data_IF_218782286427
#
_entry.id   IF_218782286427
#
_cell.length_a   1.000
_cell.length_b   1.000
_cell.length_c   1.000
_cell.angle_alpha   90.00
_cell.angle_beta   90.00
_cell.angle_gamma   90.00
#
_symmetry.space_group_name_H-M   'P 1'
#
loop_
_entity.id
_entity.type
_entity.pdbx_description
1 polymer ?
#
# COMPACT_ATOMS: atom_id res chain seq x y z
N UNK A 1 -22.58 -54.34 33.52
CA UNK A 1 -21.28 -53.97 32.50
C UNK A 1 -21.73 -52.52 32.18
N UNK A 2 -20.88 -51.77 32.74
CA UNK A 2 -21.37 -49.94 32.64
C UNK A 2 -20.48 -49.22 31.80
N UNK A 3 -21.35 -48.52 30.44
CA UNK A 3 -21.15 -47.38 29.95
C UNK A 3 -18.92 -47.33 30.26
N UNK A 4 -18.85 -47.57 29.28
CA UNK A 4 -17.15 -46.89 28.59
C UNK A 4 -17.48 -45.55 27.66
N UNK A 5 -18.24 -44.56 28.26
CA UNK A 5 -18.75 -43.79 26.92
C UNK A 5 -18.64 -42.32 27.89
N UNK A 6 -17.67 -41.76 28.34
CA UNK A 6 -17.30 -40.45 28.98
C UNK A 6 -15.95 -39.68 28.95
N UNK A 7 -14.88 -40.16 28.31
CA UNK A 7 -14.01 -39.62 28.47
C UNK A 7 -13.19 -39.31 26.90
N UNK A 8 -13.67 -39.38 25.95
CA UNK A 8 -13.10 -38.69 24.93
C UNK A 8 -13.77 -37.75 23.94
N UNK A 9 -14.75 -36.98 24.50
CA UNK A 9 -15.47 -35.64 23.82
C UNK A 9 -14.39 -34.43 23.92
N UNK A 10 -13.41 -33.94 25.04
CA UNK A 10 -12.92 -32.64 24.71
C UNK A 10 -11.91 -32.72 23.80
N UNK A 11 -10.77 -33.34 23.48
CA UNK A 11 -9.71 -33.15 22.55
C UNK A 11 -10.19 -32.92 21.25
N UNK A 12 -11.01 -34.23 20.93
CA UNK A 12 -11.38 -33.87 18.87
C UNK A 12 -12.43 -33.32 19.08
N UNK A 13 -13.21 -32.45 19.60
CA UNK A 13 -14.07 -31.47 19.73
C UNK A 13 -13.41 -29.98 19.31
N UNK A 14 -12.41 -30.13 20.04
CA UNK A 14 -11.45 -28.96 19.99
C UNK A 14 -10.56 -28.31 18.95
N UNK A 15 -10.02 -30.18 18.19
CA UNK A 15 -9.10 -30.12 16.93
C UNK A 15 -10.36 -29.98 15.56
N UNK A 16 -11.18 -30.71 15.55
CA UNK A 16 -12.53 -30.32 14.82
C UNK A 16 -12.95 -28.82 14.66
N UNK A 17 -13.14 -27.90 15.67
CA UNK A 17 -13.51 -26.46 15.98
C UNK A 17 -11.84 -26.01 15.21
N UNK A 18 -11.07 -25.75 15.18
CA UNK A 18 -9.71 -25.50 14.97
C UNK A 18 -9.25 -25.45 13.26
N UNK A 19 -9.80 -26.91 13.02
CA UNK A 19 -10.04 -27.11 11.40
C UNK A 19 -10.69 -26.35 11.04
N UNK A 20 -12.04 -26.18 11.64
CA UNK A 20 -13.35 -25.40 10.95
C UNK A 20 -12.98 -23.88 11.04
N UNK A 21 -12.49 -23.33 11.95
CA UNK A 21 -11.94 -22.02 11.84
C UNK A 21 -10.68 -21.93 10.91
N UNK A 22 -9.54 -22.74 10.85
CA UNK A 22 -8.64 -23.03 10.16
C UNK A 22 -9.22 -22.84 8.10
N UNK A 23 -9.77 -23.40 8.55
CA UNK A 23 -10.68 -23.76 6.88
C UNK A 23 -11.63 -22.27 6.40
N UNK A 24 -12.53 -21.72 7.21
CA UNK A 24 -13.08 -20.44 7.28
C UNK A 24 -12.11 -19.17 6.72
N UNK A 25 -10.70 -19.32 7.79
CA UNK A 25 -10.12 -18.24 7.61
C UNK A 25 -9.28 -18.74 6.04
N UNK A 26 -9.56 -19.72 5.64
CA UNK A 26 -8.44 -20.26 4.82
C UNK A 26 -9.54 -19.67 2.75
N UNK A 27 -10.69 -19.76 3.57
CA UNK A 27 -11.82 -19.60 2.56
C UNK A 27 -11.87 -17.95 2.19
N UNK A 28 -11.93 -17.28 3.48
CA UNK A 28 -12.28 -15.76 3.99
C UNK A 28 -10.89 -14.86 2.87
N UNK A 29 -9.83 -15.42 3.49
CA UNK A 29 -8.94 -15.59 2.49
C UNK A 29 -8.90 -15.56 0.67
N UNK A 30 -9.08 -16.65 0.56
CA UNK A 30 -9.59 -16.77 -0.86
C UNK A 30 -10.84 -15.82 -1.57
N UNK A 31 -11.60 -15.72 -0.62
CA UNK A 31 -12.52 -14.44 -1.28
C UNK A 31 -12.14 -13.08 -0.98
N UNK A 32 -11.73 -12.76 -0.42
CA UNK A 32 -10.83 -11.85 -0.31
C UNK A 32 -9.17 -11.00 -0.97
N UNK A 33 -8.81 -12.28 -0.84
CA UNK A 33 -7.85 -12.21 -2.06
C UNK A 33 -7.02 -13.40 -2.48
N UNK A 34 -8.28 -13.12 -3.74
CA UNK A 34 -8.49 -14.36 -5.01
C UNK A 34 -6.93 -15.03 -5.43
N UNK A 35 -6.49 -16.14 -5.90
CA UNK A 35 -5.52 -16.56 -5.92
C UNK A 35 -4.78 -16.34 -7.31
N UNK A 36 -4.29 -15.07 -7.36
CA UNK A 36 -3.28 -14.97 -8.43
C UNK A 36 -1.77 -14.79 -8.17
N UNK A 37 -1.40 -16.69 -8.28
CA UNK A 37 -0.27 -17.24 -8.95
C UNK A 37 -0.34 -19.06 -8.79
N UNK A 38 -0.09 -19.22 -9.78
CA UNK A 38 -0.46 -20.34 -9.87
C UNK A 38 1.71 -20.79 -10.17
N UNK A 39 2.36 -21.72 -9.70
CA UNK A 39 3.44 -21.97 -9.69
C UNK A 39 4.47 -21.48 -10.88
N UNK A 40 5.47 -20.90 -10.25
CA UNK A 40 7.33 -20.68 -11.17
C UNK A 40 7.88 -20.87 -9.65
N UNK A 41 8.56 -21.07 -9.52
CA UNK A 41 9.79 -21.16 -8.76
C UNK A 41 9.78 -19.40 -8.25
N UNK A 42 10.51 -19.07 -6.68
CA UNK A 42 10.45 -18.04 -6.36
C UNK A 42 11.33 -17.02 -7.19
N UNK A 43 10.82 -16.74 -8.76
CA UNK A 43 11.00 -15.55 -9.29
C UNK A 43 10.39 -14.65 -8.51
N UNK A 44 11.08 -13.51 -7.99
CA UNK A 44 12.33 -12.64 -8.45
C UNK A 44 12.64 -12.84 -9.89
N UNK A 45 11.05 -12.87 -10.20
CA UNK A 45 10.36 -12.04 -11.82
C UNK A 45 9.59 -10.86 -11.39
N UNK A 46 11.37 -9.82 -11.61
CA UNK A 46 10.76 -8.19 -11.55
C UNK A 46 11.49 -7.64 -10.30
N UNK A 47 12.85 -7.92 -9.73
CA UNK A 47 13.31 -6.69 -9.33
C UNK A 47 13.74 -5.78 -10.22
N UNK A 48 13.43 -6.05 -11.27
CA UNK A 48 13.88 -5.38 -12.47
C UNK A 48 13.37 -3.94 -12.93
N UNK A 49 12.16 -3.60 -12.16
CA UNK A 49 10.91 -2.29 -12.15
C UNK A 49 10.81 -1.57 -11.06
N UNK A 50 11.53 -1.42 -10.31
CA UNK A 50 11.37 -1.18 -8.72
C UNK A 50 11.47 0.60 -8.77
N UNK A 51 10.51 1.01 -8.41
CA UNK A 51 10.35 2.62 -8.57
C UNK A 51 10.56 2.77 -7.18
N UNK A 52 11.62 1.99 -6.35
CA UNK A 52 12.50 2.57 -5.04
C UNK A 52 13.11 3.72 -5.54
N UNK A 53 12.62 5.05 -5.41
CA UNK A 53 14.07 6.01 -6.00
C UNK A 53 14.11 6.52 -4.28
N UNK A 54 14.98 5.57 -3.75
CA UNK A 54 16.06 5.75 -2.47
C UNK A 54 17.21 7.05 -3.49
N UNK A 55 16.55 7.99 -3.33
CA UNK A 55 17.65 8.59 -3.78
C UNK A 55 18.72 9.10 -4.71
N UNK A 56 18.03 8.43 -6.19
CA UNK A 56 18.73 8.37 -7.46
C UNK A 56 17.98 8.93 -8.52
N UNK A 57 17.68 10.55 -8.28
CA UNK A 57 17.54 11.14 -10.02
C UNK A 57 17.69 12.33 -9.85
N UNK A 58 18.55 13.42 -10.47
CA UNK A 58 18.73 14.25 -10.45
C UNK A 58 18.32 15.26 -11.64
N UNK A 59 17.33 14.16 -12.29
CA UNK A 59 16.10 14.94 -13.27
C UNK A 59 14.81 14.97 -12.92
N UNK A 60 14.39 15.24 -11.41
CA UNK A 60 12.66 15.00 -10.92
C UNK A 60 12.70 16.86 -10.93
N UNK A 61 11.52 16.92 -12.14
CA UNK A 61 11.47 18.41 -12.33
C UNK A 61 11.20 19.05 -10.48
N UNK A 62 11.03 20.61 -10.65
CA UNK A 62 11.11 20.75 -9.91
C UNK A 62 9.80 21.35 -9.46
N UNK A 63 9.11 22.06 -9.24
CA UNK A 63 6.81 22.36 -8.75
C UNK A 63 6.52 21.11 -8.95
N UNK A 64 5.19 21.41 -8.83
CA UNK A 64 3.80 19.91 -9.14
C UNK A 64 3.15 19.84 -8.00
N UNK A 65 2.80 19.01 -8.00
CA UNK A 65 1.40 18.19 -6.91
C UNK A 65 2.33 17.05 -5.87
N UNK A 66 1.95 17.74 -5.16
CA UNK A 66 2.62 16.25 -4.17
C UNK A 66 0.83 15.28 -3.84
N UNK A 67 0.93 14.55 -4.03
CA UNK A 67 -0.56 13.48 -3.53
C UNK A 67 0.08 12.27 -2.58
N UNK A 68 -0.76 12.59 -1.30
CA UNK A 68 -0.86 11.25 -0.26
C UNK A 68 -1.20 10.29 -0.28
N UNK A 69 -0.17 9.12 -0.36
CA UNK A 69 -0.95 7.73 -1.12
C UNK A 69 -0.69 7.05 1.09
N UNK A 70 -0.27 7.85 1.75
CA UNK A 70 -0.47 7.20 3.01
C UNK A 70 -2.07 6.80 3.12
N UNK A 71 -2.70 7.29 3.30
CA UNK A 71 -4.08 7.01 3.44
C UNK A 71 -4.51 5.79 2.69
N UNK A 72 -5.79 5.01 2.97
CA UNK A 72 -6.19 4.53 2.49
C UNK A 72 -6.52 4.44 0.86
N UNK A 73 -7.03 3.27 0.22
CA UNK A 73 -6.80 4.00 -1.45
C UNK A 73 -8.41 4.63 -1.59
N UNK A 74 -8.94 4.50 -1.03
CA UNK A 74 -10.37 4.90 -1.51
C UNK A 74 -10.46 6.74 -1.08
N UNK A 75 -9.79 6.87 -0.34
CA UNK A 75 -9.57 8.64 0.20
C UNK A 75 -8.22 8.91 -0.99
N UNK A 76 -7.60 8.37 -0.56
CA UNK A 76 -6.71 8.93 -1.97
C UNK A 76 -6.98 9.19 -3.11
N UNK A 77 -8.22 7.95 -3.73
CA UNK A 77 -8.86 8.42 -4.78
C UNK A 77 -9.73 9.03 -4.98
N UNK A 78 -10.65 9.63 -4.00
CA UNK A 78 -11.49 11.10 -3.52
C UNK A 78 -11.18 12.00 -3.72
N UNK A 79 -9.50 12.35 -3.24
CA UNK A 79 -8.87 13.21 -3.35
C UNK A 79 -8.20 13.79 -4.55
N UNK A 80 -8.06 12.58 -5.64
CA UNK A 80 -7.69 13.08 -7.00
C UNK A 80 -8.58 13.50 -7.45
N UNK A 81 -10.10 12.92 -7.66
CA UNK A 81 -11.00 13.09 -8.03
C UNK A 81 -12.02 14.22 -7.91
N UNK A 82 -11.34 15.00 -6.43
CA UNK A 82 -11.17 16.53 -6.21
C UNK A 82 -10.84 17.44 -6.38
N UNK A 83 -9.55 17.12 -6.62
CA UNK A 83 -8.46 18.00 -6.68
C UNK A 83 -8.00 18.01 -8.39
N UNK A 84 -8.57 17.33 -9.71
CA UNK A 84 -7.85 16.54 -10.25
C UNK A 84 -8.80 16.88 -11.49
N UNK A 85 -9.36 18.21 -11.07
CA UNK A 85 -10.31 19.12 -11.89
C UNK A 85 -9.80 19.56 -12.85
N UNK A 86 -10.64 20.04 -14.10
CA UNK A 86 -10.23 20.38 -15.29
C UNK A 86 -9.01 21.54 -15.91
N UNK A 87 -9.14 22.10 -14.73
CA UNK A 87 -8.11 23.48 -15.01
C UNK A 87 -6.87 23.05 -14.48
N UNK A 88 -6.59 21.96 -13.76
CA UNK A 88 -5.16 21.72 -13.29
C UNK A 88 -4.25 21.12 -14.71
N UNK A 89 -3.41 21.20 -14.86
CA UNK A 89 -2.32 21.22 -16.38
C UNK A 89 -2.46 19.81 -16.01
N UNK A 90 -2.81 18.92 -17.26
CA UNK A 90 -2.19 17.28 -17.21
C UNK A 90 -0.82 16.86 -17.14
N UNK A 91 -0.08 18.17 -17.84
CA UNK A 91 1.63 18.15 -18.02
C UNK A 91 2.38 18.41 -16.11
N UNK A 92 1.57 18.89 -15.31
CA UNK A 92 2.15 19.30 -14.31
C UNK A 92 2.63 18.01 -13.65
N UNK A 93 4.36 17.74 -13.17
CA UNK A 93 4.67 16.54 -12.38
C UNK A 93 3.43 16.24 -11.16
N UNK A 94 3.50 14.82 -11.19
CA UNK A 94 2.57 14.51 -10.03
C UNK A 94 3.92 13.66 -8.69
N UNK A 95 3.53 13.99 -7.62
CA UNK A 95 4.90 13.45 -6.86
C UNK A 95 3.98 12.04 -5.59
N UNK A 96 4.17 11.22 -5.78
CA UNK A 96 3.36 9.98 -4.87
C UNK A 96 3.89 9.72 -3.90
N UNK A 97 3.54 10.59 -2.09
CA UNK A 97 4.06 10.15 -1.29
C UNK A 97 3.85 8.85 -0.85
N UNK A 98 4.43 8.40 0.25
CA UNK A 98 4.45 7.37 0.79
C UNK A 98 5.65 6.92 1.88
N UNK A 99 5.27 6.89 3.24
CA UNK A 99 5.87 6.60 4.05
C UNK A 99 6.06 5.86 4.74
N UNK A 100 7.44 4.54 4.86
CA UNK A 100 7.49 3.74 5.61
C UNK A 100 8.54 3.61 6.58
N UNK A 101 8.03 3.50 7.68
CA UNK A 101 8.33 3.99 9.07
C UNK A 101 7.51 2.59 10.09
N UNK A 102 8.13 1.74 10.28
CA UNK A 102 7.43 0.73 11.25
C UNK A 102 7.77 1.06 12.61
N UNK A 103 6.57 0.83 13.15
CA UNK A 103 6.34 1.28 14.70
C UNK A 103 7.52 0.60 15.29
N UNK A 104 8.71 0.96 15.89
CA UNK A 104 9.60 0.08 17.06
C UNK A 104 9.68 -1.44 17.08
N UNK A 105 10.01 -1.42 15.94
CA UNK A 105 10.03 -3.21 15.69
C UNK A 105 11.78 -3.82 15.42
N UNK A 106 12.11 -4.13 16.06
CA UNK A 106 13.58 -4.98 15.48
C UNK A 106 13.69 -6.29 15.23
N UNK A 107 15.19 -6.53 14.40
CA UNK A 107 15.07 -7.73 13.90
C UNK A 107 14.30 -8.22 12.85
N UNK A 108 14.30 -9.51 12.43
CA UNK A 108 13.13 -10.71 11.80
C UNK A 108 11.74 -9.25 11.42
N UNK A 109 11.18 -8.98 12.30
CA UNK A 109 10.17 -8.69 12.48
C UNK A 109 9.55 -7.20 11.32
N UNK A 110 11.11 -6.79 11.75
CA UNK A 110 11.35 -5.21 11.04
C UNK A 110 11.32 -5.42 9.30
N UNK A 111 11.51 -6.42 8.89
CA UNK A 111 12.40 -6.86 7.35
C UNK A 111 10.74 -7.21 7.27
N UNK A 112 9.78 -7.97 7.73
CA UNK A 112 8.41 -8.14 7.49
C UNK A 112 7.81 -7.28 7.40
N UNK A 113 7.80 -6.59 8.38
CA UNK A 113 6.64 -5.01 8.44
C UNK A 113 7.35 -4.31 7.47
N UNK A 114 8.41 -3.86 7.10
CA UNK A 114 8.72 -2.99 6.35
C UNK A 114 8.54 -3.76 4.71
N UNK A 115 8.74 -5.11 4.89
CA UNK A 115 8.16 -5.16 2.59
C UNK A 115 6.41 -5.52 3.21
N UNK A 116 6.02 -5.39 4.03
CA UNK A 116 4.12 -5.10 3.73
C UNK A 116 3.96 -4.32 3.50
N UNK A 117 4.31 -2.94 4.39
CA UNK A 117 4.36 -1.60 4.34
C UNK A 117 4.50 -1.22 2.63
N UNK A 118 5.71 -1.53 2.43
CA UNK A 118 6.12 -1.29 0.72
C UNK A 118 5.62 -1.66 -0.54
N UNK A 119 4.93 -3.13 -0.23
CA UNK A 119 3.76 -3.71 -0.64
C UNK A 119 2.41 -3.27 -0.98
N UNK A 120 2.09 -2.53 0.45
CA UNK A 120 1.08 -1.52 0.48
C UNK A 120 1.15 -0.61 -0.26
N UNK A 121 2.18 0.32 -0.23
CA UNK A 121 2.59 1.42 -1.23
C UNK A 121 2.43 1.23 -2.32
N UNK A 122 3.20 0.20 -2.99
CA UNK A 122 3.09 -0.24 -4.55
C UNK A 122 1.50 -0.50 -4.94
N UNK A 123 0.84 -1.38 -4.05
CA UNK A 123 -0.26 -1.49 -4.39
C UNK A 123 -1.49 -0.26 -4.51
N UNK A 124 -1.45 0.75 -3.98
CA UNK A 124 -1.75 2.19 -3.88
C UNK A 124 -1.33 3.29 -5.05
N UNK A 125 -0.08 2.78 -5.16
CA UNK A 125 0.64 3.73 -6.63
C UNK A 125 0.11 3.59 -7.67
N UNK A 126 0.04 2.25 -7.85
CA UNK A 126 -0.30 1.39 -8.99
C UNK A 126 -1.90 1.66 -9.15
N UNK A 127 -2.53 1.75 -8.45
CA UNK A 127 -3.93 2.14 -8.50
C UNK A 127 -3.93 3.47 -9.09
N UNK A 128 -3.24 4.58 -8.18
CA UNK A 128 -3.63 6.29 -8.34
C UNK A 128 -3.27 6.65 -9.92
N UNK A 129 -1.53 5.57 -9.78
CA UNK A 129 -0.89 5.75 -11.19
C UNK A 129 -2.01 6.27 -12.62
N UNK A 130 -2.95 4.53 -12.61
CA UNK A 130 -3.41 4.26 -13.15
C UNK A 130 -4.82 5.10 -13.20
N UNK A 131 -5.14 5.54 -12.43
CA UNK A 131 -6.42 6.82 -12.44
C UNK A 131 -5.57 8.18 -13.22
N UNK A 132 -4.86 8.83 -12.46
CA UNK A 132 -4.10 9.51 -13.30
C UNK A 132 -3.87 9.46 -14.70
N UNK A 133 -3.35 8.52 -15.14
CA UNK A 133 -2.90 8.43 -16.54
C UNK A 133 -4.15 8.49 -17.22
N UNK A 134 -5.74 7.42 -16.58
CA UNK A 134 -6.90 7.60 -17.10
C UNK A 134 -7.17 9.51 -17.20
N UNK A 135 -6.72 10.20 -16.38
CA UNK A 135 -7.17 11.77 -16.76
C UNK A 135 -6.44 12.44 -17.59
N UNK A 136 -5.25 11.85 -18.47
CA UNK A 136 -4.74 12.33 -18.89
C UNK A 136 -3.07 12.84 -18.32
N UNK A 137 -3.02 12.51 -17.13
CA UNK A 137 -1.59 12.96 -16.41
C UNK A 137 -0.23 12.37 -16.96
N UNK A 138 0.54 12.45 -17.08
CA UNK A 138 1.76 11.76 -18.49
C UNK A 138 3.00 11.79 -17.02
N UNK A 139 3.17 13.30 -16.27
CA UNK A 139 4.44 12.96 -15.47
C UNK A 139 4.25 12.56 -13.64
N UNK A 140 4.08 11.27 -13.76
CA UNK A 140 3.71 10.97 -12.02
C UNK A 140 5.54 10.21 -11.84
N UNK A 141 5.42 10.39 -10.85
CA UNK A 141 6.84 9.70 -9.72
C UNK A 141 6.47 9.44 -8.33
N UNK A 142 7.55 8.25 -7.99
CA UNK A 142 6.82 7.29 -6.66
C UNK A 142 8.07 7.77 -5.97
N UNK A 143 7.46 8.21 -4.40
CA UNK A 143 8.38 8.38 -3.25
C UNK A 143 8.42 7.61 -2.28
N UNK A 144 9.04 6.65 -2.23
CA UNK A 144 8.92 5.89 -0.63
C UNK A 144 9.89 6.59 0.36
N UNK A 145 9.66 7.48 1.97
CA UNK A 145 10.25 7.77 2.28
C UNK A 145 10.29 7.20 3.64
N UNK A 146 11.82 7.30 4.19
CA UNK A 146 11.83 6.69 5.59
C UNK A 146 11.46 7.80 6.98
N UNK A 147 9.89 8.23 6.87
CA UNK A 147 9.49 8.83 7.43
C UNK A 147 7.75 8.13 7.75
N UNK A 148 7.17 9.12 9.02
CA UNK A 148 5.79 8.99 8.78
C UNK A 148 4.95 8.66 8.03
N UNK A 149 3.58 9.07 8.14
CA UNK A 149 2.95 9.70 6.77
C UNK A 149 3.06 11.00 6.91
N UNK A 150 2.74 12.28 8.15
CA UNK A 150 2.42 13.39 7.63
C UNK A 150 3.98 13.87 7.27
N UNK A 151 4.93 13.15 8.24
CA UNK A 151 6.58 13.83 7.71
C UNK A 151 6.63 13.02 6.18
N UNK A 152 6.36 11.88 5.91
CA UNK A 152 7.10 11.27 3.91
C UNK A 152 6.40 12.60 2.88
N UNK A 153 5.03 12.95 3.86
CA UNK A 153 4.31 14.04 2.30
C UNK A 153 5.07 15.62 2.81
N UNK A 154 5.42 15.71 3.71
CA UNK A 154 6.31 17.31 4.23
C UNK A 154 7.79 17.15 3.62
N UNK A 155 8.03 15.90 3.80
CA UNK A 155 9.55 16.17 2.91
C UNK A 155 9.52 16.07 1.35
N UNK A 156 8.29 15.34 0.81
CA UNK A 156 8.77 15.36 -0.50
C UNK A 156 8.09 16.85 -1.07
N UNK A 157 7.19 17.35 -0.02
CA UNK A 157 6.66 18.83 -0.73
C UNK A 157 7.79 19.58 -0.69
N UNK A 158 8.60 19.77 0.15
CA UNK A 158 9.81 20.91 0.55
C UNK A 158 10.55 20.39 -0.52
N UNK A 159 11.43 19.10 -0.94
CA UNK A 159 12.35 18.64 -2.10
C UNK A 159 12.22 19.31 -2.65
N UNK A 160 10.80 18.96 -3.41
CA UNK A 160 10.03 19.56 -4.94
C UNK A 160 9.74 20.77 -5.06
N UNK A 161 9.85 21.43 -4.04
CA UNK A 161 9.15 22.65 -3.95
C UNK A 161 8.03 23.12 -4.74
N UNK A 162 6.86 22.01 -3.48
CA UNK A 162 6.07 21.76 -4.28
C UNK A 162 4.39 22.56 -4.32
N UNK A 163 3.81 22.69 -5.39
CA UNK A 163 2.85 24.31 -5.52
C UNK A 163 1.62 23.53 -4.56
N UNK A 164 1.15 22.55 -4.20
CA UNK A 164 0.41 22.30 -3.86
C UNK A 164 0.29 20.61 -3.24
N UNK A 165 -0.48 19.87 -2.07
CA UNK A 165 -0.68 18.74 -1.73
C UNK A 165 -1.75 18.65 -1.70
N UNK A 166 -2.45 17.39 -2.18
CA UNK A 166 -3.50 17.03 -2.48
C UNK A 166 -3.17 15.70 -1.08
N UNK A 167 -4.21 15.80 -0.33
CA UNK A 167 -4.34 14.49 1.05
C UNK A 167 -6.33 14.70 1.18
N UNK A 168 -6.41 13.47 1.42
CA UNK A 168 -8.00 13.16 1.85
C UNK A 168 -8.62 14.09 3.21
N UNK A 169 -7.62 14.01 3.84
CA UNK A 169 -7.39 14.87 5.25
C UNK A 169 -8.36 16.34 4.93
N UNK A 170 -7.20 17.07 3.60
CA UNK A 170 -7.87 18.45 3.12
C UNK A 170 -9.09 18.32 2.72
N UNK A 171 -9.81 17.04 2.22
CA UNK A 171 -11.09 17.40 1.38
C UNK A 171 -12.60 17.06 2.49
N UNK A 172 -12.08 16.15 3.56
CA UNK A 172 -13.11 15.86 4.52
C UNK A 172 -13.31 17.32 5.24
N UNK A 173 -12.13 18.11 5.94
CA UNK A 173 -12.25 19.15 6.88
C UNK A 173 -12.77 20.65 5.74
#
# INVERSE_FOLDING_TARGET
RGTAWLGLAPPISIAVLMLVLGIIALIVRRIVAPPFFPSSPPQVANVLDSPFMLDAEKDVPEGGIVLDCNDPLDRAMRAIDTYAADDVDRKTPIYLAFGIKPPEVQGEEFEVVTTALAQLGDQTFTAVIKRLKAMGFTSIYRFYVDADAEESVAQVAERLNASAIWSAERVDG
#
